data_IF_160355257401
#
_entry.id   IF_160355257401
#
_cell.length_a   1.000
_cell.length_b   1.000
_cell.length_c   1.000
_cell.angle_alpha   90.00
_cell.angle_beta   90.00
_cell.angle_gamma   90.00
#
_symmetry.space_group_name_H-M   'P 1'
#
loop_
_entity.id
_entity.type
_entity.pdbx_description
1 polymer ?
#
# COMPACT_ATOMS: atom_id res chain seq x y z
N UNK A 1 6.49 8.81 -25.95
CA UNK A 1 6.53 9.57 -24.87
C UNK A 1 6.78 10.81 -24.64
N UNK A 2 6.25 11.79 -24.21
CA UNK A 2 6.83 13.16 -23.88
C UNK A 2 7.62 13.09 -22.26
N UNK A 3 8.53 14.31 -22.53
CA UNK A 3 9.28 14.54 -21.17
C UNK A 3 8.31 14.55 -20.14
N UNK A 4 6.75 15.06 -20.28
CA UNK A 4 6.15 15.12 -19.35
C UNK A 4 5.17 13.93 -19.15
N UNK A 5 5.13 12.98 -19.39
CA UNK A 5 4.72 11.44 -19.53
C UNK A 5 5.91 10.91 -18.96
N UNK A 6 6.64 10.86 -18.77
CA UNK A 6 8.27 10.18 -18.21
C UNK A 6 7.66 10.94 -16.58
N UNK A 7 8.19 12.36 -16.55
CA UNK A 7 7.66 12.58 -15.01
C UNK A 7 6.22 12.42 -14.16
N UNK A 8 5.58 11.87 -15.62
CA UNK A 8 4.33 11.31 -14.59
C UNK A 8 4.16 10.09 -14.06
N UNK A 9 5.14 9.10 -15.01
CA UNK A 9 5.23 7.80 -14.24
C UNK A 9 6.30 7.78 -12.99
N UNK A 10 7.54 8.41 -13.62
CA UNK A 10 8.27 8.81 -11.93
C UNK A 10 7.50 8.76 -10.85
N UNK A 11 6.88 9.94 -10.59
CA UNK A 11 5.52 10.43 -9.73
C UNK A 11 5.25 9.35 -9.30
N UNK A 12 4.35 9.02 -10.37
CA UNK A 12 3.13 7.54 -9.76
C UNK A 12 3.93 6.51 -9.04
N UNK A 13 5.55 6.04 -9.73
CA UNK A 13 6.05 5.50 -9.03
C UNK A 13 6.36 5.51 -7.74
N UNK A 14 6.71 6.94 -7.62
CA UNK A 14 7.12 7.13 -6.07
C UNK A 14 6.17 7.10 -5.47
N UNK A 15 4.72 7.21 -5.68
CA UNK A 15 3.55 7.28 -4.57
C UNK A 15 3.29 5.93 -4.30
N UNK A 16 3.36 5.22 -5.27
CA UNK A 16 3.40 3.89 -4.84
C UNK A 16 4.74 3.33 -4.07
N UNK A 17 5.75 3.41 -4.19
CA UNK A 17 6.77 3.33 -2.97
C UNK A 17 6.74 4.06 -2.14
N UNK A 18 6.25 5.35 -1.56
CA UNK A 18 5.79 5.54 -0.49
C UNK A 18 4.59 5.36 0.23
N UNK A 19 3.41 4.90 -0.72
CA UNK A 19 2.48 3.62 -0.08
C UNK A 19 2.84 2.72 0.87
N UNK A 20 3.64 1.90 -0.08
CA UNK A 20 3.99 0.47 0.41
C UNK A 20 4.91 0.31 1.41
N UNK A 21 5.59 1.57 1.36
CA UNK A 21 6.92 1.78 2.63
C UNK A 21 6.30 2.33 4.02
N UNK A 22 4.98 2.97 3.74
CA UNK A 22 4.11 3.39 5.06
C UNK A 22 3.39 1.52 5.45
N UNK A 23 2.85 0.94 4.51
CA UNK A 23 2.24 -0.61 4.60
C UNK A 23 2.86 -1.06 5.40
N UNK A 24 4.43 -1.37 5.57
CA UNK A 24 5.51 -2.09 5.93
C UNK A 24 5.41 -1.91 7.23
N UNK A 25 5.76 -0.25 7.55
CA UNK A 25 5.67 0.11 8.99
C UNK A 25 4.45 0.08 9.85
N UNK A 26 3.13 0.07 8.92
CA UNK A 26 1.92 -0.56 10.06
C UNK A 26 2.36 -2.01 10.19
N UNK A 27 2.24 -2.49 9.01
CA UNK A 27 3.01 -4.00 9.66
C UNK A 27 3.82 -4.19 10.21
N UNK A 28 5.13 -3.60 10.44
CA UNK A 28 6.07 -4.53 11.54
C UNK A 28 5.79 -3.78 13.00
N UNK A 29 5.07 -2.34 13.19
CA UNK A 29 4.77 -1.95 14.34
C UNK A 29 3.19 -2.78 14.85
N UNK A 30 2.36 -3.21 14.25
CA UNK A 30 1.44 -3.91 14.78
C UNK A 30 1.90 -5.68 15.70
N UNK A 31 2.92 -5.57 15.11
CA UNK A 31 3.93 -7.02 15.90
C UNK A 31 5.16 -6.81 16.73
N UNK A 32 5.23 -5.11 17.33
CA UNK A 32 6.14 -4.70 17.96
C UNK A 32 5.11 -4.84 19.49
N UNK A 33 5.58 -5.36 20.40
CA UNK A 33 5.00 -5.37 21.58
C UNK A 33 5.06 -4.14 22.61
N UNK A 34 6.43 -3.02 21.75
CA UNK A 34 7.04 -2.28 22.61
C UNK A 34 6.65 -0.67 21.76
N UNK A 35 5.34 -1.04 20.92
CA UNK A 35 4.83 0.05 20.34
C UNK A 35 3.69 0.10 20.60
N UNK A 36 2.87 1.34 20.38
CA UNK A 36 1.33 0.73 20.78
C UNK A 36 0.66 0.92 19.35
N UNK A 37 -0.48 0.51 19.24
CA UNK A 37 -0.87 -0.18 18.38
C UNK A 37 -1.76 1.10 17.46
N UNK A 38 -1.62 2.08 18.15
CA UNK A 38 -2.33 3.60 17.57
C UNK A 38 -1.21 3.71 16.43
N UNK A 39 0.11 3.83 17.34
CA UNK A 39 1.17 4.41 16.07
C UNK A 39 1.21 3.26 14.63
N UNK A 40 1.01 2.03 14.84
CA UNK A 40 0.69 0.75 13.62
C UNK A 40 -0.66 1.25 12.43
N UNK A 41 -1.65 2.05 13.61
CA UNK A 41 -3.06 2.41 12.64
C UNK A 41 -2.26 3.77 12.21
N UNK A 42 -1.64 4.59 12.90
CA UNK A 42 -1.77 5.92 12.10
C UNK A 42 -0.88 6.03 10.99
N UNK A 43 0.02 4.80 10.97
CA UNK A 43 0.78 4.20 9.25
C UNK A 43 0.17 4.15 8.74
N UNK A 44 -0.99 2.91 9.09
CA UNK A 44 -1.95 2.65 7.75
C UNK A 44 -2.98 3.70 7.10
N UNK A 45 -3.00 4.82 8.02
CA UNK A 45 -3.74 5.75 7.33
C UNK A 45 -2.49 6.56 6.72
N UNK A 46 -1.61 6.96 6.75
CA UNK A 46 -0.86 7.29 6.11
C UNK A 46 -0.39 6.43 4.47
N UNK A 47 -0.43 5.36 4.73
CA UNK A 47 -0.55 4.17 3.35
C UNK A 47 -1.64 4.74 2.78
N UNK A 48 -2.81 4.47 3.51
CA UNK A 48 -4.07 4.73 2.57
C UNK A 48 -4.12 6.05 2.06
N UNK A 49 -4.24 7.13 2.73
CA UNK A 49 -3.79 8.43 2.17
C UNK A 49 -2.61 8.48 0.48
N UNK A 50 -1.44 7.46 0.28
CA UNK A 50 -0.91 7.59 -0.51
C UNK A 50 -1.29 6.82 -1.58
N UNK A 51 -1.91 5.74 -1.31
CA UNK A 51 -2.56 5.08 -2.44
C UNK A 51 -3.88 5.53 -2.73
N UNK A 52 -4.52 6.67 -1.60
CA UNK A 52 -5.91 6.55 -2.54
C UNK A 52 -4.99 8.09 -3.68
N UNK A 53 -3.88 8.73 -3.52
CA UNK A 53 -3.34 9.69 -4.37
C UNK A 53 -2.84 8.89 -5.26
N UNK A 54 -2.54 7.84 -5.06
CA UNK A 54 -1.98 7.17 -6.54
C UNK A 54 -2.73 6.86 -7.60
N UNK A 55 -4.11 5.64 -7.03
CA UNK A 55 -5.16 5.77 -7.47
C UNK A 55 -5.72 6.57 -8.62
N UNK A 56 -5.86 7.66 -7.46
CA UNK A 56 -6.83 9.04 -8.28
C UNK A 56 -6.28 9.30 -9.66
N UNK A 57 -4.53 9.66 -9.18
CA UNK A 57 -3.67 9.84 -10.37
C UNK A 57 -3.69 8.53 -11.72
N UNK A 58 -3.59 7.52 -11.35
CA UNK A 58 -4.03 6.15 -12.20
C UNK A 58 -4.84 6.36 -13.06
N UNK A 59 -5.89 6.57 -12.52
CA UNK A 59 -7.42 6.75 -13.17
C UNK A 59 -7.24 8.08 -13.88
N UNK A 60 -6.42 9.44 -13.71
CA UNK A 60 -7.00 10.49 -13.67
C UNK A 60 -6.08 10.66 -15.12
N UNK A 61 -5.04 9.87 -15.46
CA UNK A 61 -4.21 9.38 -16.55
C UNK A 61 -3.64 8.20 -17.13
N UNK A 62 -4.97 7.45 -16.98
CA UNK A 62 -4.95 6.02 -17.43
C UNK A 62 -4.07 5.70 -19.18
N UNK A 63 -4.35 6.36 -20.01
CA UNK A 63 -3.83 6.30 -21.31
C UNK A 63 -2.27 6.41 -21.31
N UNK A 64 -1.76 7.05 -19.95
CA UNK A 64 -0.42 6.73 -19.63
C UNK A 64 0.35 5.81 -18.57
N UNK A 65 -0.63 5.67 -17.66
CA UNK A 65 -0.24 5.11 -16.67
C UNK A 65 -0.91 3.62 -15.94
N UNK A 66 -1.35 3.16 -17.18
CA UNK A 66 -2.30 1.74 -17.62
C UNK A 66 -1.09 0.78 -17.08
N UNK A 67 -1.45 0.04 -15.85
CA UNK A 67 -0.56 -0.67 -15.83
C UNK A 67 -1.43 -1.77 -14.69
N UNK A 68 -1.82 -3.09 -15.53
CA UNK A 68 -2.79 -4.35 -14.47
C UNK A 68 -2.15 -4.44 -13.07
N UNK A 69 -0.97 -4.90 -12.94
CA UNK A 69 -0.11 -4.47 -11.30
C UNK A 69 -0.32 -3.83 -10.46
N UNK A 70 -1.33 -2.48 -10.80
CA UNK A 70 -1.46 -1.25 -9.93
C UNK A 70 -2.69 -1.55 -9.50
N UNK A 71 -3.64 -2.04 -10.34
CA UNK A 71 -5.14 -2.14 -9.87
C UNK A 71 -4.77 -3.10 -8.89
N UNK A 72 -4.18 -4.21 -9.02
CA UNK A 72 -4.27 -5.40 -8.31
C UNK A 72 -3.64 -5.26 -6.90
N UNK A 73 -2.12 -4.40 -6.88
CA UNK A 73 -2.07 -3.49 -5.66
C UNK A 73 -2.99 -3.19 -4.48
N UNK A 74 -3.76 -1.76 -5.63
CA UNK A 74 -4.50 -1.33 -4.84
C UNK A 74 -5.82 -2.35 -4.12
N UNK A 75 -6.61 -3.34 -4.69
CA UNK A 75 -7.45 -3.91 -4.52
C UNK A 75 -6.74 -5.21 -3.20
N UNK A 76 -5.16 -5.75 -3.26
CA UNK A 76 -4.70 -6.54 -2.51
C UNK A 76 -4.34 -5.25 -0.67
N UNK A 77 -3.87 -4.17 -1.13
CA UNK A 77 -3.92 -3.24 -0.19
C UNK A 77 -5.01 -2.85 1.03
N UNK A 78 -6.45 -2.65 -0.13
CA UNK A 78 -7.82 -2.45 0.30
C UNK A 78 -7.81 -3.55 1.61
N UNK A 79 -7.30 -4.93 0.69
CA UNK A 79 -7.81 -6.61 1.63
C UNK A 79 -6.69 -6.88 2.92
N UNK A 80 -5.28 -5.87 2.85
CA UNK A 80 -4.68 -5.92 3.97
C UNK A 80 -5.11 -4.82 4.87
N UNK A 81 -5.77 -3.82 4.42
CA UNK A 81 -6.07 -2.21 5.40
C UNK A 81 -7.28 -2.74 6.28
N UNK A 82 -8.50 -3.45 5.46
CA UNK A 82 -9.93 -4.37 6.37
C UNK A 82 -9.18 -5.15 7.06
N UNK A 83 -8.31 -5.79 6.84
CA UNK A 83 -8.20 -7.20 8.08
C UNK A 83 -7.47 -6.30 8.79
N UNK A 84 -6.46 -5.38 9.41
CA UNK A 84 -5.78 -4.92 10.03
C UNK A 84 -6.74 -4.55 10.79
N UNK A 85 -7.63 -3.43 10.44
CA UNK A 85 -8.88 -2.61 11.27
C UNK A 85 -10.02 -3.59 12.14
N UNK A 86 -9.89 -4.65 11.34
CA UNK A 86 -11.00 -5.83 12.07
C UNK A 86 -10.19 -5.97 13.07
N UNK A 87 -8.47 -6.86 12.86
CA UNK A 87 -8.44 -7.49 14.24
C UNK A 87 -7.54 -6.48 14.89
N UNK A 88 -7.73 -4.86 14.74
CA UNK A 88 -7.30 -3.79 15.66
C UNK A 88 -8.51 -4.47 16.64
N UNK A 89 -9.93 -4.15 16.03
CA UNK A 89 -10.82 -3.73 16.59
C UNK A 89 -11.40 -4.87 17.79
N UNK A 90 -11.26 -6.19 17.13
CA UNK A 90 -11.74 -7.66 17.74
C UNK A 90 -10.65 -8.18 18.31
N UNK A 91 -9.34 -7.66 18.75
CA UNK A 91 -8.37 -8.35 19.28
C UNK A 91 -8.07 -9.65 18.87
N UNK A 92 -8.12 -10.54 17.73
CA UNK A 92 -8.03 -11.41 16.97
C UNK A 92 -6.53 -12.01 16.42
N UNK A 93 -6.52 -12.77 16.31
CA UNK A 93 -4.86 -13.26 15.74
C UNK A 93 -4.65 -12.66 15.05
N UNK A 94 -3.19 -11.58 14.69
CA UNK A 94 -2.08 -11.49 14.24
C UNK A 94 -2.16 -11.96 12.45
N UNK A 95 -1.95 -13.74 12.56
CA UNK A 95 -1.51 -14.42 11.87
C UNK A 95 -2.48 -14.13 10.35
N UNK A 96 -3.43 -13.78 10.26
CA UNK A 96 -4.41 -13.01 8.99
C UNK A 96 -3.55 -11.75 8.52
N UNK A 97 -3.36 -11.03 9.54
CA UNK A 97 -2.66 -9.86 9.10
C UNK A 97 -1.53 -10.00 8.04
N UNK A 98 -0.55 -10.74 9.17
CA UNK A 98 0.38 -10.99 8.33
C UNK A 98 0.44 -11.84 7.18
N UNK A 99 -0.15 -12.94 6.35
CA UNK A 99 -0.70 -13.19 5.40
C UNK A 99 -1.44 -12.18 4.29
N UNK A 100 -1.89 -11.44 4.86
CA UNK A 100 -2.75 -10.42 3.89
C UNK A 100 -1.63 -9.17 3.57
N UNK A 101 -0.71 -9.06 4.58
CA UNK A 101 0.42 -8.04 4.14
C UNK A 101 1.89 -8.72 3.81
N UNK A 102 2.01 -10.39 3.58
CA UNK A 102 2.74 -10.97 2.89
C UNK A 102 2.64 -10.62 1.30
N UNK A 103 1.23 -11.01 1.17
CA UNK A 103 0.61 -10.93 -0.30
C UNK A 103 0.60 -9.67 -1.21
N UNK A 104 0.28 -8.41 -0.22
CA UNK A 104 0.42 -7.11 -0.55
C UNK A 104 2.08 -7.05 -1.16
N UNK A 105 3.15 -7.61 -0.03
CA UNK A 105 4.41 -7.10 -0.51
C UNK A 105 5.06 -8.20 -1.82
N UNK A 106 4.53 -9.33 -1.99
CA UNK A 106 4.24 -10.40 -2.76
C UNK A 106 3.92 -9.97 -4.22
N UNK A 107 2.84 -8.75 -4.17
CA UNK A 107 2.89 -8.22 -5.51
C UNK A 107 3.18 -7.17 -5.90
N UNK A 108 3.32 -6.43 -4.78
CA UNK A 108 4.29 -4.82 -4.97
C UNK A 108 5.99 -5.57 -5.35
N UNK A 109 6.49 -6.08 -5.00
CA UNK A 109 7.65 -6.92 -5.28
C UNK A 109 8.06 -6.81 -6.83
N UNK A 110 6.91 -7.97 -7.08
CA UNK A 110 7.22 -8.68 -8.33
C UNK A 110 6.29 -7.85 -9.79
N UNK A 111 6.18 -6.25 -9.58
CA UNK A 111 5.72 -5.11 -10.05
C UNK A 111 6.87 -4.30 -10.71
N UNK A 112 6.90 -3.67 -11.12
CA UNK A 112 7.31 -2.42 -11.69
C UNK A 112 7.49 -1.23 -10.59
N UNK A 113 6.68 -1.33 -9.92
CA UNK A 113 7.05 -0.42 -8.38
C UNK A 113 8.28 -0.55 -7.03
N UNK A 114 8.92 -1.95 -7.17
CA UNK A 114 9.79 -2.33 -6.68
C UNK A 114 10.61 -1.50 -6.51
N UNK A 115 11.36 -1.50 -5.35
CA UNK A 115 12.35 -1.06 -4.88
C UNK A 115 13.33 -1.15 -5.60
#
# INVERSE_FOLDING_TARGET
MSNNDLSLIEKFKSLMQQAMLYAQYSHDYIFDDSVEDSVAIAYLNIAASKFAAAESLYYSCFDILERDEAESIFHIFDVYMVEMLTNHKTEHSHQWTDIEYNRLKDAFDSSAFAF
#
